data_IF_338570799623
#
_entry.id   IF_338570799623
#
_cell.length_a   1.000
_cell.length_b   1.000
_cell.length_c   1.000
_cell.angle_alpha   90.00
_cell.angle_beta   90.00
_cell.angle_gamma   90.00
#
_symmetry.space_group_name_H-M   'P 1'
#
loop_
_entity.id
_entity.type
_entity.pdbx_description
1 polymer ?
#
# COMPACT_ATOMS: atom_id res chain seq x y z
N UNK A 1 -57.69 50.37 8.73
CA UNK A 1 -56.27 50.47 8.45
C UNK A 1 -55.66 49.83 10.12
N UNK A 2 -55.41 48.50 9.73
CA UNK A 2 -54.55 47.86 11.15
C UNK A 2 -53.43 47.14 10.93
N UNK A 3 -52.07 47.61 10.81
CA UNK A 3 -50.88 46.88 11.21
C UNK A 3 -49.67 47.49 11.65
N UNK A 4 -48.83 47.38 12.61
CA UNK A 4 -48.66 46.18 13.15
C UNK A 4 -47.24 46.60 13.66
N UNK A 5 -47.09 45.59 14.65
CA UNK A 5 -45.99 45.85 15.82
C UNK A 5 -44.87 45.21 15.37
N UNK A 6 -43.58 45.96 15.39
CA UNK A 6 -42.24 45.26 14.82
C UNK A 6 -41.39 45.03 15.87
N UNK A 7 -41.63 43.71 16.30
CA UNK A 7 -40.58 42.76 17.39
C UNK A 7 -39.33 42.80 16.39
N UNK A 8 -38.68 43.40 16.61
CA UNK A 8 -36.63 42.67 15.91
C UNK A 8 -36.85 41.28 17.06
N UNK A 9 -36.89 39.90 17.02
CA UNK A 9 -36.45 38.74 17.19
C UNK A 9 -34.75 38.74 16.78
N UNK A 10 -33.41 38.76 17.12
CA UNK A 10 -32.60 37.85 16.90
C UNK A 10 -32.52 37.21 16.32
N UNK A 11 -32.91 35.99 15.54
CA UNK A 11 -32.56 34.60 14.98
C UNK A 11 -31.12 35.13 14.65
N UNK A 12 -30.46 33.89 15.66
CA UNK A 12 -29.46 33.88 15.21
C UNK A 12 -29.35 32.33 14.51
N UNK A 13 -28.98 31.93 13.44
CA UNK A 13 -28.90 31.27 12.26
C UNK A 13 -27.67 30.54 12.45
N UNK A 14 -27.51 30.02 13.28
CA UNK A 14 -26.33 28.58 13.38
C UNK A 14 -26.57 27.39 12.20
N UNK A 15 -26.07 27.57 11.19
CA UNK A 15 -26.66 26.67 10.53
C UNK A 15 -24.96 26.59 9.97
N UNK A 16 -24.21 25.60 10.70
CA UNK A 16 -23.00 25.21 10.36
C UNK A 16 -23.32 23.90 10.54
N UNK A 17 -23.88 23.53 9.16
CA UNK A 17 -23.77 22.11 9.04
C UNK A 17 -22.75 21.25 8.82
N UNK A 18 -22.39 20.39 9.94
CA UNK A 18 -21.85 19.18 10.24
C UNK A 18 -21.91 18.71 8.83
N UNK A 19 -20.70 19.12 7.66
CA UNK A 19 -20.47 17.66 7.06
C UNK A 19 -20.01 16.81 7.38
N UNK A 20 -21.03 15.76 7.84
CA UNK A 20 -20.34 14.46 7.71
C UNK A 20 -19.20 14.07 7.10
N UNK A 21 -17.71 13.99 7.63
CA UNK A 21 -16.80 13.41 7.26
C UNK A 21 -17.03 12.39 6.66
N UNK A 22 -17.51 12.19 5.15
CA UNK A 22 -17.89 10.78 4.07
C UNK A 22 -16.94 9.89 4.62
N UNK A 23 -16.61 8.78 5.08
CA UNK A 23 -15.95 7.74 5.10
C UNK A 23 -15.14 7.12 3.57
N UNK A 24 -14.00 7.24 3.93
CA UNK A 24 -13.24 6.68 2.62
C UNK A 24 -13.77 5.00 2.14
N UNK A 25 -13.67 5.32 1.10
CA UNK A 25 -13.58 3.31 0.50
C UNK A 25 -12.43 3.46 -0.24
N UNK A 26 -11.62 2.41 0.79
CA UNK A 26 -10.23 2.65 0.26
C UNK A 26 -10.52 0.74 -0.21
N UNK A 27 -9.65 0.34 -1.24
CA UNK A 27 -9.09 -0.86 -1.75
C UNK A 27 -7.54 -1.10 -1.33
N UNK A 28 -7.09 -2.32 -0.34
CA UNK A 28 -5.86 -2.06 0.04
C UNK A 28 -5.40 -3.51 -0.47
N UNK A 29 -4.95 -3.74 -1.89
CA UNK A 29 -4.96 -4.71 -2.89
C UNK A 29 -3.16 -5.25 -2.91
N UNK A 30 -3.68 -6.40 -2.82
CA UNK A 30 -2.72 -7.75 -2.14
C UNK A 30 -1.79 -7.56 -0.90
N UNK A 31 -2.77 -7.21 -0.15
CA UNK A 31 -2.36 -6.77 1.12
C UNK A 31 -3.06 -8.21 2.62
N UNK A 32 -2.07 -9.63 2.47
CA UNK A 32 -2.32 -10.34 3.72
C UNK A 32 -2.20 -9.66 5.05
N UNK A 33 -1.59 -9.19 5.44
CA UNK A 33 -1.19 -8.79 6.82
C UNK A 33 -2.07 -7.73 7.07
N UNK A 34 -2.77 -6.92 6.53
CA UNK A 34 -3.71 -5.97 6.71
C UNK A 34 -3.31 -4.98 7.37
N UNK A 35 -1.90 -4.41 7.49
CA UNK A 35 -1.17 -3.30 8.26
C UNK A 35 -1.85 -2.34 7.76
N UNK A 36 -1.97 -1.90 6.48
CA UNK A 36 -2.40 -0.53 5.66
C UNK A 36 -4.08 -0.25 6.12
N UNK A 37 -4.86 -1.72 6.07
CA UNK A 37 -5.91 -1.92 6.32
C UNK A 37 -6.48 -1.43 7.53
N UNK A 38 -5.73 -1.82 8.54
CA UNK A 38 -5.95 -1.53 9.92
C UNK A 38 -6.11 -0.16 10.53
N UNK A 39 -4.54 0.75 9.65
CA UNK A 39 -4.76 2.23 10.24
C UNK A 39 -5.66 2.86 9.27
N UNK A 40 -5.93 2.56 8.16
CA UNK A 40 -7.23 3.24 7.36
C UNK A 40 -9.17 3.45 8.46
N UNK A 41 -9.00 1.97 8.86
CA UNK A 41 -10.02 1.31 9.86
C UNK A 41 -10.17 1.77 11.19
N UNK A 42 -9.08 2.57 11.88
CA UNK A 42 -8.80 3.27 12.87
C UNK A 42 -9.12 4.90 12.66
N UNK A 43 -9.11 5.10 11.85
CA UNK A 43 -9.37 6.85 11.30
C UNK A 43 -11.16 6.65 10.95
N UNK A 44 -12.05 5.78 10.80
CA UNK A 44 -13.07 5.57 10.38
C UNK A 44 -13.62 5.34 8.97
N UNK A 45 -12.45 4.90 8.22
CA UNK A 45 -12.88 4.81 6.78
C UNK A 45 -12.85 3.69 6.58
N UNK A 46 -13.54 2.90 5.51
CA UNK A 46 -14.32 1.90 4.83
C UNK A 46 -13.21 0.98 3.91
N UNK A 47 -12.10 0.50 4.69
CA UNK A 47 -11.27 0.48 3.80
C UNK A 47 -11.01 -1.82 4.04
N UNK A 48 -10.81 -2.61 3.35
CA UNK A 48 -10.78 -3.65 2.87
C UNK A 48 -9.63 -4.60 1.85
N UNK A 49 -8.96 -4.90 3.07
CA UNK A 49 -7.48 -5.88 2.26
C UNK A 49 -8.15 -6.71 1.53
N UNK A 50 -7.31 -7.07 0.19
CA UNK A 50 -7.39 -7.84 -0.81
C UNK A 50 -5.96 -9.03 -0.61
N UNK A 51 -6.47 -10.27 -0.75
CA UNK A 51 -4.90 -10.93 -1.24
C UNK A 51 -5.87 -12.36 -1.60
N UNK A 52 -5.00 -13.03 -1.98
CA UNK A 52 -5.19 -14.46 -2.47
C UNK A 52 -5.03 -15.57 -1.21
N UNK A 53 -3.85 -14.87 -0.34
CA UNK A 53 -3.21 -15.35 0.49
C UNK A 53 -4.18 -15.33 2.05
N UNK A 54 -4.53 -16.30 2.92
CA UNK A 54 -5.28 -15.84 3.85
C UNK A 54 -4.89 -14.71 4.86
N UNK A 55 -5.71 -14.15 5.60
CA UNK A 55 -5.45 -12.96 6.46
C UNK A 55 -4.01 -13.37 7.43
N UNK A 56 -3.46 -12.84 7.72
CA UNK A 56 -2.71 -12.92 9.06
C UNK A 56 -3.26 -11.44 10.28
N UNK A 57 -3.68 -10.20 9.94
CA UNK A 57 -4.27 -9.20 10.58
C UNK A 57 -4.94 -9.67 11.30
N UNK A 58 -5.81 -10.53 11.47
CA UNK A 58 -6.87 -11.09 12.38
C UNK A 58 -8.05 -10.41 12.37
N UNK A 59 -8.50 -9.69 11.17
CA UNK A 59 -9.77 -9.21 10.92
C UNK A 59 -10.35 -9.97 9.74
N UNK A 60 -11.12 -10.62 9.39
CA UNK A 60 -11.70 -11.43 8.20
C UNK A 60 -12.76 -10.88 7.42
N UNK A 61 -13.01 -9.86 8.50
CA UNK A 61 -14.25 -9.21 7.95
C UNK A 61 -14.12 -8.04 7.51
N UNK A 62 -12.52 -7.47 7.16
CA UNK A 62 -12.01 -6.51 6.24
C UNK A 62 -11.37 -7.36 5.30
N UNK A 63 -11.00 -8.82 5.34
CA UNK A 63 -10.30 -9.24 3.78
C UNK A 63 -11.29 -9.91 3.25
N UNK A 64 -10.86 -9.61 1.96
CA UNK A 64 -11.47 -10.70 0.57
C UNK A 64 -10.26 -11.38 0.43
N UNK A 65 -10.23 -12.71 0.51
CA UNK A 65 -9.56 -13.74 -0.26
C UNK A 65 -9.80 -14.33 -1.90
N UNK A 66 -9.42 -13.44 -2.48
CA UNK A 66 -9.55 -13.53 -3.90
C UNK A 66 -8.67 -12.81 -4.85
N UNK A 67 -8.54 -13.31 -5.81
CA UNK A 67 -7.88 -11.65 -6.82
C UNK A 67 -8.91 -10.80 -6.76
N UNK A 68 -7.25 -9.86 -7.04
CA UNK A 68 -7.81 -7.73 -6.34
C UNK A 68 -8.30 -7.83 -7.91
N UNK A 69 -7.49 -8.26 -9.09
CA UNK A 69 -8.40 -7.80 -10.51
C UNK A 69 -9.85 -7.36 -10.92
N UNK A 70 -10.75 -8.38 -10.22
CA UNK A 70 -12.45 -7.86 -10.97
C UNK A 70 -12.53 -7.11 -9.84
N UNK A 71 -11.80 -6.28 -8.53
CA UNK A 71 -12.39 -5.12 -7.82
C UNK A 71 -11.94 -3.86 -8.20
N UNK A 72 -10.83 -3.89 -8.71
CA UNK A 72 -9.84 -2.43 -9.22
C UNK A 72 -10.54 -1.49 -9.93
N UNK A 73 -11.63 -1.44 -10.64
CA UNK A 73 -12.25 -0.49 -10.98
C UNK A 73 -13.44 -0.45 -10.78
N UNK A 74 -14.17 -0.58 -9.27
CA UNK A 74 -15.42 -0.47 -8.72
C UNK A 74 -16.35 -1.21 -9.29
N UNK A 75 -17.57 -0.96 -9.35
CA UNK A 75 -18.93 -1.26 -9.14
C UNK A 75 -19.16 -3.07 -9.47
N UNK A 76 -18.70 -3.32 -8.10
CA UNK A 76 -18.26 -4.73 -7.36
C UNK A 76 -19.16 -5.24 -6.38
N UNK A 77 -19.03 -6.66 -6.54
CA UNK A 77 -19.66 -7.04 -5.32
C UNK A 77 -18.84 -8.34 -4.87
N UNK A 78 -18.41 -8.23 -3.69
CA UNK A 78 -17.61 -9.09 -2.94
C UNK A 78 -18.32 -9.97 -1.94
N UNK A 79 -17.09 -11.00 -1.57
CA UNK A 79 -17.42 -11.21 0.12
C UNK A 79 -16.30 -11.25 1.67
N UNK A 80 -16.38 -10.82 2.27
CA UNK A 80 -14.97 -10.69 3.00
C UNK A 80 -15.05 -12.52 3.69
N UNK A 81 -13.83 -12.41 4.19
CA UNK A 81 -13.36 -14.04 4.96
C UNK A 81 -14.48 -14.57 6.14
N UNK A 82 -15.11 -13.75 6.79
CA UNK A 82 -15.99 -13.63 7.81
C UNK A 82 -17.44 -14.00 7.05
N UNK A 83 -17.67 -13.86 5.68
CA UNK A 83 -18.94 -14.55 5.14
C UNK A 83 -19.58 -13.17 4.84
N UNK A 84 -19.25 -12.16 5.49
CA UNK A 84 -20.43 -10.96 4.75
C UNK A 84 -20.22 -10.52 3.45
N UNK A 85 -21.36 -9.76 2.78
CA UNK A 85 -21.24 -9.50 1.43
C UNK A 85 -20.76 -7.86 1.59
N UNK A 86 -20.81 -7.54 0.33
CA UNK A 86 -19.80 -5.94 0.49
C UNK A 86 -20.34 -5.36 -1.16
N UNK A 87 -21.04 -4.34 -1.15
CA UNK A 87 -20.69 -3.80 -3.10
C UNK A 87 -20.02 -2.33 -2.86
N UNK A 88 -19.53 -1.69 -3.74
CA UNK A 88 -18.84 -0.66 -4.27
C UNK A 88 -19.62 -0.08 -5.31
N UNK A 89 -20.42 0.24 -4.84
CA UNK A 89 -21.40 1.33 -6.03
C UNK A 89 -20.54 2.50 -6.47
N UNK A 90 -20.17 2.45 -7.87
CA UNK A 90 -19.20 3.32 -8.53
C UNK A 90 -17.93 2.97 -8.38
N UNK A 91 -16.64 4.09 -7.52
CA UNK A 91 -15.21 3.44 -7.97
C UNK A 91 -14.89 3.18 -6.22
N UNK A 92 -13.51 2.66 -6.13
CA UNK A 92 -12.99 3.36 -5.06
C UNK A 92 -12.67 4.63 -4.94
N UNK A 93 -12.55 5.12 -3.71
CA UNK A 93 -11.72 6.46 -3.13
C UNK A 93 -10.43 6.33 -3.21
N UNK A 94 -9.71 5.22 -2.78
CA UNK A 94 -8.67 4.88 -2.74
C UNK A 94 -8.25 3.42 -2.81
N UNK A 95 -7.08 3.21 -3.82
CA UNK A 95 -6.38 1.90 -3.95
C UNK A 95 -4.94 2.00 -3.39
N UNK A 96 -4.79 1.21 -2.49
CA UNK A 96 -3.33 0.99 -1.78
C UNK A 96 -2.69 -0.70 -2.39
N UNK A 97 -1.49 -0.36 -3.00
CA UNK A 97 -1.33 -1.61 -3.51
C UNK A 97 0.04 -2.59 -3.27
N UNK A 98 0.17 -3.99 -3.13
CA UNK A 98 1.74 -3.95 -2.86
C UNK A 98 2.23 -5.70 -3.74
N UNK A 99 1.99 -5.00 -5.23
CA UNK A 99 1.44 -6.48 -6.23
C UNK A 99 2.90 -7.25 -5.63
N UNK A 100 3.58 -8.30 -6.54
CA UNK A 100 3.92 -9.23 -6.29
C UNK A 100 5.28 -8.97 -6.49
N UNK A 101 6.35 -8.60 -7.02
CA UNK A 101 7.60 -8.20 -7.56
C UNK A 101 8.76 -9.26 -7.57
N UNK A 102 8.89 -10.30 -7.30
CA UNK A 102 9.92 -11.31 -7.32
C UNK A 102 10.52 -11.09 -8.61
N UNK A 103 10.26 -11.11 -9.67
CA UNK A 103 10.62 -11.05 -10.85
C UNK A 103 10.99 -9.87 -11.27
N UNK A 104 10.38 -8.75 -11.23
CA UNK A 104 10.91 -7.36 -11.51
C UNK A 104 12.11 -6.94 -10.36
N UNK A 105 11.87 -7.23 -9.41
CA UNK A 105 12.80 -6.25 -8.23
C UNK A 105 14.44 -6.50 -8.61
N UNK A 106 15.21 -5.48 -8.65
CA UNK A 106 16.78 -5.41 -8.57
C UNK A 106 17.46 -6.40 -7.38
N UNK A 107 16.49 -6.59 -6.65
CA UNK A 107 17.22 -7.68 -5.39
C UNK A 107 17.63 -9.28 -6.24
N UNK A 108 16.33 -9.31 -7.49
CA UNK A 108 16.47 -10.52 -8.28
C UNK A 108 17.40 -10.20 -9.35
N UNK A 109 18.34 -9.58 -9.90
CA UNK A 109 19.00 -8.93 -10.86
C UNK A 109 20.06 -9.95 -11.22
N UNK A 110 20.44 -10.55 -9.96
CA UNK A 110 21.62 -11.81 -10.38
C UNK A 110 21.06 -12.93 -10.32
N UNK A 111 19.90 -13.29 -10.22
CA UNK A 111 19.48 -14.36 -11.09
C UNK A 111 18.60 -14.03 -12.48
N UNK A 112 18.29 -13.15 -13.03
CA UNK A 112 17.91 -12.75 -14.34
C UNK A 112 18.88 -13.01 -15.17
N UNK A 113 19.94 -12.93 -14.53
CA UNK A 113 20.92 -13.35 -15.62
C UNK A 113 21.90 -14.26 -15.02
N UNK A 114 22.56 -15.53 -16.46
CA UNK A 114 23.41 -16.66 -15.95
C UNK A 114 24.31 -15.89 -17.17
N UNK A 115 25.48 -16.42 -16.70
CA UNK A 115 26.57 -16.19 -18.21
C UNK A 115 26.44 -14.93 -19.61
N UNK A 116 25.93 -13.77 -18.88
CA UNK A 116 25.79 -12.79 -19.43
C UNK A 116 24.25 -12.45 -20.08
N UNK A 117 23.61 -13.84 -20.03
CA UNK A 117 22.54 -14.42 -21.23
C UNK A 117 21.10 -14.10 -20.25
N UNK A 118 20.03 -13.65 -21.02
CA UNK A 118 18.85 -13.14 -20.09
C UNK A 118 17.99 -14.57 -19.83
N UNK A 119 17.81 -15.07 -18.47
CA UNK A 119 17.28 -16.60 -18.46
C UNK A 119 15.85 -15.76 -18.68
N UNK A 120 14.99 -16.57 -19.89
CA UNK A 120 13.97 -16.41 -20.81
C UNK A 120 12.94 -16.27 -19.83
N UNK A 121 12.76 -17.82 -19.37
CA UNK A 121 11.77 -18.04 -17.92
C UNK A 121 11.37 -17.11 -17.45
N UNK A 122 12.17 -16.53 -16.85
CA UNK A 122 12.21 -15.29 -15.10
C UNK A 122 11.82 -13.94 -16.09
N UNK A 123 12.16 -13.55 -17.71
CA UNK A 123 11.67 -12.39 -17.78
C UNK A 123 10.29 -12.82 -18.60
N UNK A 124 9.56 -13.56 -18.37
CA UNK A 124 8.44 -14.04 -18.99
C UNK A 124 7.56 -13.41 -17.79
N UNK A 125 8.03 -14.19 -16.54
CA UNK A 125 7.43 -13.66 -15.39
C UNK A 125 7.30 -12.39 -14.73
N UNK A 126 7.88 -11.89 -15.51
CA UNK A 126 8.61 -10.45 -15.02
C UNK A 126 7.59 -9.60 -15.53
N UNK A 127 7.44 -9.68 -17.12
CA UNK A 127 6.77 -9.70 -18.14
C UNK A 127 5.08 -9.70 -17.70
N UNK A 128 4.63 -10.55 -17.17
CA UNK A 128 3.28 -10.93 -16.46
C UNK A 128 3.11 -9.97 -15.48
N UNK A 129 4.13 -10.26 -14.30
CA UNK A 129 4.03 -8.98 -13.55
C UNK A 129 3.84 -7.57 -13.47
N UNK A 130 4.26 -7.24 -14.60
CA UNK A 130 4.37 -5.85 -14.96
C UNK A 130 3.12 -5.87 -15.48
N UNK A 131 2.45 -6.68 -16.29
CA UNK A 131 0.90 -6.35 -16.73
C UNK A 131 -0.23 -6.13 -15.58
N UNK A 132 0.33 -7.23 -14.56
CA UNK A 132 -0.55 -6.83 -13.38
C UNK A 132 -0.44 -5.98 -12.78
N UNK A 133 0.98 -5.20 -12.51
CA UNK A 133 1.16 -3.76 -12.02
C UNK A 133 0.77 -3.15 -12.81
N UNK A 134 0.61 -3.04 -14.29
CA UNK A 134 0.01 -2.14 -14.77
C UNK A 134 -1.40 -1.60 -14.93
N UNK A 135 -2.36 -2.80 -14.49
CA UNK A 135 -3.53 -3.06 -14.89
C UNK A 135 -3.89 -2.62 -13.59
N UNK A 136 -3.46 -2.21 -12.39
CA UNK A 136 -3.67 -1.87 -10.77
C UNK A 136 -3.47 -0.43 -11.33
N UNK A 137 -2.10 0.03 -11.72
CA UNK A 137 -1.70 1.61 -11.87
C UNK A 137 -3.09 2.18 -12.76
N UNK A 138 -3.76 1.90 -13.66
CA UNK A 138 -4.19 2.11 -14.55
C UNK A 138 -5.59 2.01 -14.04
N UNK A 139 -5.94 1.55 -12.99
CA UNK A 139 -7.13 1.19 -12.90
C UNK A 139 -8.19 2.58 -12.54
N UNK A 140 -9.68 2.49 -12.78
CA UNK A 140 -10.64 3.29 -12.89
C UNK A 140 -10.62 3.97 -11.25
N UNK A 141 -9.87 4.62 -10.62
CA UNK A 141 -9.44 5.02 -9.39
C UNK A 141 -8.76 6.31 -9.31
N UNK A 142 -9.10 7.49 -9.04
CA UNK A 142 -8.44 9.02 -9.17
C UNK A 142 -7.08 9.35 -8.32
N UNK A 143 -7.07 8.08 -7.23
CA UNK A 143 -6.20 8.08 -5.90
C UNK A 143 -5.31 6.83 -5.97
N UNK A 144 -4.04 6.69 -6.53
CA UNK A 144 -3.59 5.16 -6.16
C UNK A 144 -2.04 5.50 -5.49
N UNK A 145 -1.83 4.42 -4.91
CA UNK A 145 -0.44 4.46 -4.46
C UNK A 145 0.31 2.97 -4.31
N UNK A 146 1.17 2.37 -5.38
CA UNK A 146 2.08 1.55 -5.43
C UNK A 146 2.87 1.25 -4.70
N UNK A 147 3.59 0.49 -3.54
CA UNK A 147 4.15 -0.04 -2.97
C UNK A 147 5.17 -1.07 -3.81
N UNK A 148 6.74 -1.19 -3.88
CA UNK A 148 7.29 -1.84 -4.73
C UNK A 148 9.19 -1.52 -4.05
N UNK A 149 10.00 -2.60 -3.98
CA UNK A 149 11.11 -2.75 -4.29
C UNK A 149 11.30 -1.45 -5.57
N UNK A 150 12.76 -1.10 -5.85
CA UNK A 150 13.40 -0.38 -6.57
C UNK A 150 13.10 -1.70 -7.74
N UNK A 151 12.72 -1.39 -9.18
CA UNK A 151 12.47 -2.48 -10.13
C UNK A 151 14.04 -2.59 -11.13
N UNK A 152 14.32 -3.59 -11.52
CA UNK A 152 15.10 -3.70 -12.43
C UNK A 152 14.92 -3.06 -13.48
N UNK A 153 15.87 -2.03 -14.14
CA UNK A 153 15.67 -1.03 -15.84
C UNK A 153 14.96 -1.84 -16.98
N UNK A 154 15.57 -3.02 -16.78
CA UNK A 154 14.81 -3.86 -17.99
C UNK A 154 13.57 -4.40 -18.26
N UNK A 155 12.86 -4.02 -16.66
CA UNK A 155 11.49 -4.08 -16.74
C UNK A 155 10.73 -2.92 -17.53
N UNK A 156 11.34 -1.74 -17.40
CA UNK A 156 10.58 -0.84 -18.45
C UNK A 156 9.24 -0.08 -17.51
N UNK A 157 9.19 0.12 -16.22
CA UNK A 157 7.96 0.23 -15.44
C UNK A 157 8.07 2.22 -15.59
N UNK A 158 6.62 2.33 -15.86
CA UNK A 158 7.16 4.20 -15.37
C UNK A 158 7.90 4.65 -14.04
N UNK A 159 8.70 5.78 -14.07
CA UNK A 159 9.57 6.04 -13.11
C UNK A 159 8.55 6.23 -11.90
N UNK A 160 9.18 5.94 -10.84
CA UNK A 160 8.50 6.26 -8.99
C UNK A 160 8.63 7.43 -8.89
N UNK A 161 7.44 7.75 -8.14
CA UNK A 161 6.98 9.15 -7.76
C UNK A 161 8.25 9.36 -6.54
N UNK A 162 8.54 8.81 -5.53
CA UNK A 162 9.17 8.56 -4.42
C UNK A 162 9.81 7.23 -4.19
N UNK A 163 10.60 7.24 -3.15
CA UNK A 163 11.26 6.39 -2.82
C UNK A 163 11.45 6.78 -0.94
N UNK A 164 11.38 5.97 -0.30
CA UNK A 164 10.93 5.87 1.49
C UNK A 164 11.97 4.77 1.85
N UNK A 165 12.18 5.22 3.48
CA UNK A 165 13.41 4.42 4.43
C UNK A 165 12.31 3.66 5.07
N UNK A 166 12.42 2.99 6.09
CA UNK A 166 11.17 2.46 7.67
C UNK A 166 12.01 3.46 8.28
N UNK A 167 13.71 3.76 8.52
CA UNK A 167 13.75 4.81 9.31
C UNK A 167 13.35 6.22 9.36
N UNK A 168 12.74 6.35 8.18
CA UNK A 168 11.67 7.93 8.16
C UNK A 168 10.05 7.56 9.06
N UNK A 169 10.52 6.55 9.11
CA UNK A 169 9.02 6.61 9.60
C UNK A 169 8.91 5.87 11.53
N UNK A 170 9.95 5.93 11.71
CA UNK A 170 10.19 5.27 13.29
C UNK A 170 10.62 3.80 13.49
N UNK A 171 11.17 3.00 12.33
CA UNK A 171 11.81 1.98 12.11
C UNK A 171 13.15 1.74 12.06
N UNK A 172 14.13 1.31 12.91
CA UNK A 172 15.35 1.08 13.33
C UNK A 172 16.58 0.53 12.17
N UNK A 173 15.65 0.34 10.73
CA UNK A 173 16.03 -0.24 9.07
C UNK A 173 15.69 0.72 7.78
N UNK A 174 17.01 0.33 7.20
CA UNK A 174 17.12 0.33 5.81
C UNK A 174 16.67 -0.60 4.80
N UNK A 175 15.74 -0.17 4.52
CA UNK A 175 14.84 -1.11 3.04
C UNK A 175 14.11 0.00 1.96
N UNK A 176 14.91 0.22 1.15
CA UNK A 176 14.39 1.19 0.01
C UNK A 176 13.20 0.63 -0.33
N UNK A 177 12.21 1.26 -0.65
CA UNK A 177 10.75 1.13 -0.98
C UNK A 177 10.25 2.62 -2.12
N UNK A 178 9.73 2.02 -3.18
CA UNK A 178 9.79 2.80 -4.15
C UNK A 178 7.63 3.01 -4.51
N UNK A 179 7.30 4.16 -4.04
CA UNK A 179 6.17 4.34 -4.35
C UNK A 179 5.73 5.19 -5.79
N UNK A 180 5.00 4.69 -6.22
CA UNK A 180 4.21 5.19 -7.54
C UNK A 180 2.87 6.10 -7.13
N UNK A 181 2.41 7.19 -7.43
CA UNK A 181 1.39 7.76 -6.86
C UNK A 181 0.88 8.79 -7.93
N UNK A 182 -0.38 8.27 -8.38
CA UNK A 182 -1.69 9.17 -8.90
C UNK A 182 -2.48 9.52 -7.80
N UNK A 183 -2.52 10.67 -8.23
CA UNK A 183 -3.66 11.95 -7.38
C UNK A 183 -3.50 11.99 -6.07
N UNK A 184 -2.20 11.25 -5.48
CA UNK A 184 -1.85 11.52 -3.99
C UNK A 184 -0.48 12.63 -3.84
N UNK A 185 -0.47 13.14 -2.73
CA UNK A 185 0.90 14.01 -2.36
C UNK A 185 2.00 12.70 -2.06
N UNK A 186 3.06 13.41 -2.03
CA UNK A 186 4.29 12.66 -1.61
C UNK A 186 4.25 12.36 -0.11
N UNK A 187 4.74 10.88 0.39
CA UNK A 187 4.13 10.49 1.63
C UNK A 187 5.67 11.39 2.39
N UNK A 188 5.30 11.70 3.57
CA UNK A 188 5.93 12.93 4.35
C UNK A 188 6.64 12.04 5.45
N UNK A 189 8.02 11.60 5.54
CA UNK A 189 8.06 11.26 7.12
C UNK A 189 7.86 11.64 8.24
N UNK A 190 7.43 10.96 8.92
CA UNK A 190 6.57 11.24 10.42
C UNK A 190 8.12 11.17 11.51
N UNK A 191 8.63 10.26 11.67
CA UNK A 191 9.70 10.06 12.48
C UNK A 191 10.89 9.77 12.11
N UNK A 192 12.09 10.72 11.49
CA UNK A 192 13.31 10.06 11.34
C UNK A 192 14.27 9.77 12.34
N UNK A 193 15.03 8.42 12.70
CA UNK A 193 15.76 7.67 13.11
C UNK A 193 17.10 7.62 12.82
N UNK A 194 18.25 8.87 13.81
CA UNK A 194 19.70 9.27 13.41
C UNK A 194 20.02 7.40 12.92
N UNK A 195 20.21 6.56 13.91
CA UNK A 195 20.52 5.27 13.56
C UNK A 195 19.98 4.00 12.86
N UNK A 196 20.31 3.64 12.55
CA UNK A 196 19.48 2.20 11.29
C UNK A 196 20.50 1.22 10.94
N UNK A 197 19.77 0.01 10.80
CA UNK A 197 20.76 -0.88 10.17
C UNK A 197 19.53 -1.71 8.81
N UNK A 198 20.64 -1.99 7.96
CA UNK A 198 19.92 -2.77 6.76
C UNK A 198 18.66 -4.05 7.41
N UNK A 199 17.46 -3.85 6.71
CA UNK A 199 16.64 -4.25 7.16
C UNK A 199 17.26 -6.05 6.93
N UNK A 200 17.54 -6.51 5.48
CA UNK A 200 17.72 -7.65 5.17
C UNK A 200 19.48 -7.54 4.73
N UNK A 201 20.16 -8.37 5.61
CA UNK A 201 21.33 -8.37 5.48
C UNK A 201 22.02 -8.82 3.90
N UNK A 202 22.52 -7.97 2.95
CA UNK A 202 22.94 -8.24 1.86
C UNK A 202 24.41 -8.59 1.69
N UNK A 203 24.16 -9.56 0.91
CA UNK A 203 25.45 -9.94 0.54
C UNK A 203 26.17 -11.16 1.30
N UNK A 204 27.19 -11.78 1.26
CA UNK A 204 27.87 -12.84 2.22
C UNK A 204 29.13 -12.25 2.88
N UNK A 205 29.81 -10.88 2.75
CA UNK A 205 30.41 -10.42 3.63
C UNK A 205 29.83 -9.22 3.88
N UNK A 206 31.20 -9.07 5.10
CA UNK A 206 30.65 -7.47 6.15
C UNK A 206 31.23 -6.79 5.62
N UNK A 207 31.26 -5.34 6.50
CA UNK A 207 32.55 -4.24 5.84
C UNK A 207 34.05 -4.53 6.08
N UNK A 208 33.80 -5.71 6.93
CA UNK A 208 35.43 -5.63 6.82
C UNK A 208 35.70 -6.99 6.10
N UNK A 209 35.17 -7.91 5.42
CA UNK A 209 35.23 -9.00 4.26
C UNK A 209 35.52 -9.84 4.98
N UNK A 210 34.69 -10.23 5.85
CA UNK A 210 34.50 -11.51 6.77
C UNK A 210 33.44 -12.06 6.33
N UNK A 211 33.56 -13.48 6.26
CA UNK A 211 32.25 -13.87 5.78
C UNK A 211 30.86 -13.84 6.97
N UNK A 212 29.82 -13.66 6.38
CA UNK A 212 28.72 -13.14 7.68
C UNK A 212 28.46 -14.55 8.04
N UNK A 213 28.90 -14.88 9.38
CA UNK A 213 28.31 -15.99 10.27
C UNK A 213 27.00 -15.83 10.23
N UNK A 214 25.57 -15.56 9.86
CA UNK A 214 24.78 -15.15 10.33
C UNK A 214 23.69 -16.35 9.64
N UNK A 215 23.10 -17.35 10.74
CA UNK A 215 22.14 -18.18 10.57
C UNK A 215 21.06 -17.37 11.10
N UNK A 216 19.52 -17.50 9.81
CA UNK A 216 18.03 -17.78 10.93
C UNK A 216 17.99 -16.44 11.42
N UNK A 217 17.89 -15.22 10.96
CA UNK A 217 16.94 -13.84 11.10
C UNK A 217 16.03 -14.02 10.57
N UNK A 218 14.79 -14.41 11.25
CA UNK A 218 13.36 -14.10 10.79
C UNK A 218 13.27 -13.36 9.07
N UNK A 219 13.51 -12.19 9.27
CA UNK A 219 13.45 -11.09 8.72
C UNK A 219 13.97 -11.83 7.19
N UNK A 220 14.42 -13.07 6.85
CA UNK A 220 14.70 -13.54 5.73
C UNK A 220 13.55 -14.34 4.56
N UNK A 221 12.53 -14.48 5.73
CA UNK A 221 11.50 -15.31 5.22
C UNK A 221 10.37 -14.16 4.26
N UNK A 222 10.13 -14.69 3.09
CA UNK A 222 9.60 -13.46 1.72
C UNK A 222 8.36 -13.49 2.71
N UNK A 223 7.12 -13.99 3.29
CA UNK A 223 6.56 -13.25 4.08
C UNK A 223 6.73 -12.13 4.67
N UNK A 224 7.28 -12.32 5.71
CA UNK A 224 7.78 -11.40 6.89
C UNK A 224 8.04 -10.17 5.96
N UNK A 225 8.76 -10.34 5.13
CA UNK A 225 9.58 -9.26 4.23
C UNK A 225 8.70 -8.60 3.82
N UNK A 226 7.49 -9.22 2.84
CA UNK A 226 6.58 -8.45 2.39
C UNK A 226 5.54 -7.33 2.88
N UNK A 227 5.59 -7.89 4.55
CA UNK A 227 4.80 -6.82 5.23
C UNK A 227 5.21 -5.73 5.34
N UNK A 228 4.61 -4.64 4.99
CA UNK A 228 4.92 -2.86 4.87
C UNK A 228 5.04 -2.74 6.59
N UNK A 229 5.83 -1.63 6.88
CA UNK A 229 6.18 -1.42 8.54
C UNK A 229 5.20 -0.47 8.99
N UNK A 230 4.67 -1.03 10.22
CA UNK A 230 3.67 -0.14 11.13
C UNK A 230 3.86 1.28 10.87
N UNK A 231 4.46 1.96 11.17
CA UNK A 231 5.12 3.52 11.32
C UNK A 231 5.02 3.70 9.30
N UNK A 232 5.25 3.52 8.57
CA UNK A 232 4.84 3.61 6.98
C UNK A 232 3.32 3.43 6.75
N UNK A 233 2.95 2.74 7.27
CA UNK A 233 1.22 1.83 7.19
C UNK A 233 0.33 3.27 7.77
N UNK A 234 0.55 3.54 9.24
CA UNK A 234 0.12 4.17 9.86
C UNK A 234 0.36 6.00 8.87
N UNK A 235 1.46 6.46 8.63
CA UNK A 235 1.53 7.52 7.45
C UNK A 235 0.93 7.25 6.38
N UNK A 236 0.29 6.25 5.44
CA UNK A 236 -0.23 6.31 4.54
C UNK A 236 -1.96 6.47 5.22
N UNK A 237 -2.17 6.12 5.94
CA UNK A 237 -3.50 6.52 6.65
C UNK A 237 -3.76 7.64 7.05
N UNK A 238 -2.53 8.30 8.11
CA UNK A 238 -3.23 9.72 8.30
C UNK A 238 -2.85 10.42 7.36
N UNK A 239 -1.91 10.62 6.42
CA UNK A 239 -2.00 11.63 5.56
C UNK A 239 -2.98 11.72 4.51
N UNK A 240 -3.21 10.15 3.82
CA UNK A 240 -4.11 10.21 2.15
C UNK A 240 -5.56 9.77 2.85
N UNK A 241 -6.19 9.49 4.43
CA UNK A 241 -7.35 9.16 4.31
C UNK A 241 -7.96 9.81 5.32
N UNK A 242 -7.36 11.09 5.18
CA UNK A 242 -8.07 12.87 6.15
C UNK A 242 -8.36 13.78 5.05
#
# INVERSE_FOLDING_TARGET
>A
MRLCSGGIGNRIEFNTILKGSESLKVLVACEESQRVCIEFRKLGNEAYSCDIEPCSGGHPEWHIQNDVLPLLNGNCEFQTADGSVHCIDGKWDMIIAFPPCTYMTNAGAVRMRVKGEIVQERYQKAMEAKVFFMQIMNANCEKIAIENPTPMKLIELPPYTQAVQPYQFGHPYSKRTCLWLKGLPKLEPTEILEHHEPYVNGGCKDSHGNYRKFQGRKERDPKTRAKTFPGIARAMAEQWGN
#
